data_IF_428708829270
#
_entry.id   IF_428708829270
#
_cell.length_a   1.000
_cell.length_b   1.000
_cell.length_c   1.000
_cell.angle_alpha   90.00
_cell.angle_beta   90.00
_cell.angle_gamma   90.00
#
_symmetry.space_group_name_H-M   'P 1'
#
loop_
_entity.id
_entity.type
_entity.pdbx_description
1 polymer ?
#
# COMPACT_ATOMS: atom_id res chain seq x y z
N UNK A 1 32.58 -50.99 14.98
CA UNK A 1 31.36 -49.46 15.09
C UNK A 1 32.28 -47.95 14.96
N UNK A 2 31.84 -47.35 13.52
CA UNK A 2 32.62 -46.05 13.60
C UNK A 2 31.49 -45.14 14.91
N UNK A 3 32.22 -44.89 15.90
CA UNK A 3 31.99 -43.88 17.08
C UNK A 3 30.76 -42.90 16.22
N UNK A 4 29.65 -42.27 17.08
CA UNK A 4 29.06 -41.09 16.35
C UNK A 4 30.11 -39.70 16.63
N UNK A 5 30.70 -39.89 17.28
CA UNK A 5 31.51 -38.38 17.65
C UNK A 5 32.86 -38.52 16.16
N UNK A 6 33.32 -39.77 15.63
CA UNK A 6 34.20 -39.12 14.53
C UNK A 6 33.11 -39.06 12.86
N UNK A 7 32.25 -39.01 13.34
CA UNK A 7 30.86 -39.05 11.98
C UNK A 7 30.78 -37.25 12.33
N UNK A 8 30.34 -37.10 13.30
CA UNK A 8 30.33 -35.68 13.73
C UNK A 8 31.03 -34.38 13.39
N UNK A 9 33.23 -34.81 14.09
CA UNK A 9 33.70 -34.18 13.08
C UNK A 9 34.47 -34.00 12.31
N UNK A 10 33.83 -35.45 11.36
CA UNK A 10 33.50 -35.34 9.50
C UNK A 10 32.84 -34.66 8.90
N UNK A 11 31.46 -34.33 9.74
CA UNK A 11 30.46 -33.54 9.14
C UNK A 11 30.69 -32.18 9.62
N UNK A 12 31.80 -32.04 10.63
CA UNK A 12 31.50 -30.60 11.01
C UNK A 12 30.42 -29.84 12.04
N UNK A 13 29.74 -31.11 12.44
CA UNK A 13 28.45 -30.67 13.04
C UNK A 13 29.22 -29.59 14.11
N UNK A 14 28.18 -28.52 14.76
CA UNK A 14 28.66 -27.53 15.66
C UNK A 14 27.50 -27.52 16.58
N UNK A 15 27.73 -26.95 17.84
CA UNK A 15 26.64 -26.58 18.90
C UNK A 15 25.77 -25.39 18.34
N UNK A 16 24.38 -25.39 18.35
CA UNK A 16 23.51 -26.67 19.18
C UNK A 16 23.34 -27.44 17.85
N UNK A 17 23.03 -29.01 18.21
CA UNK A 17 22.54 -29.98 17.86
C UNK A 17 22.31 -31.23 18.40
N UNK A 18 21.21 -31.75 17.75
CA UNK A 18 20.01 -33.05 18.10
C UNK A 18 20.33 -34.16 17.70
N UNK A 19 21.19 -34.74 18.53
CA UNK A 19 20.81 -36.42 18.06
C UNK A 19 19.58 -37.46 18.66
N UNK A 20 19.07 -37.49 16.67
CA UNK A 20 18.17 -38.66 16.85
C UNK A 20 18.02 -40.00 17.10
N UNK A 21 17.62 -41.02 17.33
CA UNK A 21 17.75 -42.33 17.90
C UNK A 21 16.50 -43.08 17.34
N UNK A 22 16.47 -44.19 16.25
CA UNK A 22 15.24 -44.65 16.69
C UNK A 22 14.92 -45.41 15.11
N UNK A 23 13.43 -45.95 14.86
CA UNK A 23 13.08 -46.47 13.80
C UNK A 23 12.52 -44.94 13.14
N UNK A 24 12.07 -43.97 13.73
CA UNK A 24 11.45 -42.26 13.21
C UNK A 24 12.96 -42.08 12.42
N UNK A 25 14.14 -42.28 12.11
CA UNK A 25 15.58 -41.76 11.50
C UNK A 25 14.99 -42.42 9.85
N UNK A 26 14.20 -43.85 9.61
CA UNK A 26 13.83 -44.02 8.58
C UNK A 26 12.91 -43.63 7.54
N UNK A 27 12.18 -42.40 8.37
CA UNK A 27 11.12 -41.46 7.98
C UNK A 27 11.85 -40.11 7.47
N UNK A 28 12.95 -39.89 7.89
CA UNK A 28 13.77 -38.64 7.10
C UNK A 28 13.17 -38.37 5.60
N UNK A 29 13.20 -39.47 4.78
CA UNK A 29 13.09 -39.25 3.53
C UNK A 29 11.64 -39.23 3.04
N UNK A 30 10.46 -39.35 3.90
CA UNK A 30 9.16 -39.01 3.51
C UNK A 30 8.80 -37.65 3.76
N UNK A 31 9.72 -37.64 5.66
CA UNK A 31 9.08 -36.05 6.04
C UNK A 31 10.18 -34.67 5.93
N UNK A 32 11.29 -34.99 4.91
CA UNK A 32 12.14 -33.91 4.58
C UNK A 32 11.26 -32.98 3.50
N UNK A 33 9.92 -32.77 3.60
CA UNK A 33 9.49 -31.89 2.76
C UNK A 33 10.16 -30.19 2.91
N UNK A 34 10.42 -30.15 4.24
CA UNK A 34 10.82 -28.60 4.80
C UNK A 34 11.94 -28.21 3.72
N UNK A 35 12.95 -28.86 3.70
CA UNK A 35 14.33 -28.44 3.08
C UNK A 35 13.84 -29.34 1.38
N UNK A 36 13.26 -29.68 1.09
CA UNK A 36 12.65 -29.44 0.06
C UNK A 36 12.30 -28.10 -0.92
N UNK A 37 11.98 -27.39 -0.01
CA UNK A 37 11.49 -26.04 -0.56
C UNK A 37 12.44 -25.61 -1.54
N UNK A 38 11.90 -24.82 -2.52
CA UNK A 38 12.45 -23.87 -3.44
C UNK A 38 14.01 -22.75 -2.82
N UNK A 39 13.53 -22.30 -1.51
CA UNK A 39 13.86 -21.19 -1.04
C UNK A 39 14.35 -21.58 0.45
N UNK A 40 14.58 -22.92 0.74
CA UNK A 40 15.30 -23.26 1.97
C UNK A 40 16.42 -23.23 1.95
N UNK A 41 16.68 -22.37 3.40
CA UNK A 41 18.03 -21.82 3.60
C UNK A 41 18.41 -20.90 3.04
N UNK A 42 17.73 -20.07 2.04
CA UNK A 42 17.93 -18.41 1.83
C UNK A 42 17.51 -17.29 2.82
N UNK A 43 17.95 -16.39 2.86
CA UNK A 43 17.79 -15.53 3.63
C UNK A 43 17.21 -14.28 2.64
N UNK A 44 16.12 -13.42 2.55
CA UNK A 44 15.56 -12.45 2.02
C UNK A 44 15.15 -11.71 3.05
N UNK A 45 15.64 -10.62 1.99
CA UNK A 45 15.52 -9.09 2.89
C UNK A 45 14.43 -7.95 2.22
N UNK A 46 13.50 -8.05 2.77
CA UNK A 46 12.23 -7.43 1.88
C UNK A 46 11.83 -5.68 2.62
N UNK A 47 12.24 -4.68 1.71
CA UNK A 47 12.15 -3.41 2.15
C UNK A 47 10.69 -2.90 1.98
N UNK A 48 10.02 -2.31 2.74
CA UNK A 48 9.49 -2.13 2.83
C UNK A 48 8.60 -0.06 3.27
N UNK A 49 7.86 0.45 2.84
CA UNK A 49 7.46 1.61 3.25
C UNK A 49 6.15 1.57 4.02
N UNK A 50 6.07 1.99 5.21
CA UNK A 50 5.43 2.69 6.09
C UNK A 50 4.70 3.80 5.57
N UNK A 51 3.34 3.60 5.43
CA UNK A 51 2.33 4.76 5.28
C UNK A 51 1.26 5.07 6.22
N UNK A 52 1.03 6.00 6.72
CA UNK A 52 0.29 6.63 7.70
C UNK A 52 0.03 5.40 8.99
N UNK A 53 1.24 5.38 8.91
CA UNK A 53 1.19 3.95 10.57
C UNK A 53 0.80 2.55 10.33
N UNK A 54 0.66 2.29 8.63
CA UNK A 54 0.34 1.15 8.22
C UNK A 54 1.85 0.28 7.55
N UNK A 55 1.49 -0.47 7.52
CA UNK A 55 2.89 -1.63 6.55
C UNK A 55 2.30 -1.32 5.37
N UNK A 56 2.61 -1.02 4.57
CA UNK A 56 2.47 -1.47 2.80
C UNK A 56 1.71 -2.90 2.23
N UNK A 57 1.15 -3.22 1.27
CA UNK A 57 0.57 -4.36 1.41
C UNK A 57 1.82 -5.54 1.37
N UNK A 58 2.66 -6.58 2.03
CA UNK A 58 3.88 -7.16 1.98
C UNK A 58 3.35 -8.49 2.42
N UNK A 59 2.42 -8.53 3.40
CA UNK A 59 1.93 -10.03 3.83
C UNK A 59 2.04 -10.82 2.98
N UNK A 60 1.02 -10.85 1.90
CA UNK A 60 1.41 -11.80 0.88
C UNK A 60 2.76 -12.33 0.47
N UNK A 61 3.48 -11.05 0.09
CA UNK A 61 4.95 -11.70 -0.66
C UNK A 61 5.32 -12.34 0.72
N UNK A 62 5.51 -12.20 1.30
CA UNK A 62 6.09 -12.64 2.74
C UNK A 62 6.02 -13.76 3.25
N UNK A 63 4.24 -14.10 3.45
CA UNK A 63 3.82 -15.36 3.34
C UNK A 63 4.41 -16.22 2.33
N UNK A 64 4.08 -15.88 0.75
CA UNK A 64 4.60 -16.59 0.02
C UNK A 64 6.12 -16.98 -0.16
N UNK A 65 7.50 -16.17 -0.05
CA UNK A 65 8.19 -16.86 -0.04
C UNK A 65 8.64 -17.17 1.72
N UNK A 66 8.06 -17.32 2.50
CA UNK A 66 7.96 -18.08 3.87
C UNK A 66 7.96 -19.63 3.71
N UNK A 67 6.28 -19.75 2.81
CA UNK A 67 5.70 -21.27 2.49
C UNK A 67 6.83 -21.67 1.13
N UNK A 68 7.63 -20.93 0.85
CA UNK A 68 8.94 -21.34 -0.30
C UNK A 68 9.59 -21.91 0.74
N UNK A 69 9.88 -21.73 1.94
CA UNK A 69 10.74 -21.98 2.88
C UNK A 69 12.13 -21.25 3.26
N UNK A 70 11.53 -19.71 2.53
CA UNK A 70 12.69 -18.16 3.04
C UNK A 70 12.33 -18.52 4.61
N UNK A 71 13.93 -17.79 4.89
CA UNK A 71 14.28 -17.09 6.04
C UNK A 71 13.93 -15.29 5.73
N UNK A 72 12.55 -15.00 5.99
CA UNK A 72 12.38 -13.67 5.60
C UNK A 72 12.41 -12.61 6.55
N UNK A 73 13.39 -11.91 6.48
CA UNK A 73 13.49 -10.32 7.15
C UNK A 73 13.05 -9.05 6.46
N UNK A 74 12.61 -7.85 7.42
CA UNK A 74 11.86 -6.87 6.69
C UNK A 74 12.87 -5.69 7.24
N UNK A 75 12.87 -4.68 6.15
CA UNK A 75 13.08 -3.40 6.20
C UNK A 75 12.75 -2.50 6.15
N UNK A 76 12.24 -1.55 7.10
CA UNK A 76 11.75 -0.02 6.61
C UNK A 76 13.07 1.04 6.32
N UNK A 77 12.34 1.30 4.84
CA UNK A 77 13.26 2.13 4.05
C UNK A 77 13.02 3.65 3.83
N UNK A 78 11.84 3.89 4.70
CA UNK A 78 10.70 5.07 4.42
C UNK A 78 9.31 5.14 5.43
N UNK A 79 9.42 6.25 5.33
CA UNK A 79 7.32 6.59 5.53
C UNK A 79 6.81 7.33 5.05
N UNK A 80 5.48 7.54 4.52
CA UNK A 80 4.75 8.41 3.75
C UNK A 80 3.84 9.24 4.88
N UNK A 81 4.39 10.61 5.27
CA UNK A 81 3.74 10.91 6.31
C UNK A 81 2.71 12.30 5.74
N UNK A 82 1.33 12.37 6.31
CA UNK A 82 0.48 13.46 5.46
C UNK A 82 1.24 14.99 5.99
N UNK A 83 1.07 15.73 4.89
CA UNK A 83 1.37 17.21 5.07
C UNK A 83 0.29 17.68 6.01
N UNK A 84 0.11 18.47 6.75
CA UNK A 84 -0.87 19.11 7.56
C UNK A 84 -1.22 20.23 7.14
N UNK A 85 -2.15 20.63 6.33
CA UNK A 85 -2.77 21.84 5.67
C UNK A 85 -3.95 22.74 6.57
N UNK A 86 -3.18 24.09 7.07
CA UNK A 86 -3.65 25.30 7.48
C UNK A 86 -5.21 25.67 6.89
N UNK A 87 -6.08 25.85 7.63
CA UNK A 87 -7.49 26.29 6.67
C UNK A 87 -8.03 25.32 5.71
N UNK A 88 -7.77 24.08 6.29
CA UNK A 88 -8.32 22.85 5.35
C UNK A 88 -9.75 23.26 4.85
N UNK A 89 -10.75 23.60 5.35
CA UNK A 89 -11.77 23.50 5.33
C UNK A 89 -12.54 24.72 4.09
N UNK A 90 -11.47 25.66 4.17
CA UNK A 90 -11.51 26.85 3.60
C UNK A 90 -11.28 26.66 2.03
N UNK A 91 -10.28 25.51 1.51
CA UNK A 91 -9.73 25.24 0.71
C UNK A 91 -10.69 24.03 0.25
N UNK A 92 -11.23 23.24 0.84
CA UNK A 92 -12.09 22.47 0.10
C UNK A 92 -13.74 22.59 -0.35
N UNK A 93 -14.01 23.76 1.02
CA UNK A 93 -15.42 24.06 0.90
C UNK A 93 -15.98 24.73 -0.63
N UNK A 94 -14.69 25.68 -1.03
CA UNK A 94 -14.89 25.98 -2.57
C UNK A 94 -15.08 24.92 -3.62
N UNK A 95 -14.98 23.84 -3.35
CA UNK A 95 -14.36 22.56 -4.52
C UNK A 95 -15.82 22.40 -4.89
N UNK A 96 -15.79 21.62 -5.92
CA UNK A 96 -17.51 21.05 -6.87
C UNK A 96 -16.97 19.61 -6.69
N UNK A 97 -15.82 19.17 -6.80
CA UNK A 97 -15.27 17.80 -6.88
C UNK A 97 -13.68 17.59 -6.26
N UNK A 98 -13.86 16.86 -5.61
CA UNK A 98 -12.29 16.30 -4.52
C UNK A 98 -11.87 14.82 -5.72
N UNK A 99 -10.55 14.87 -6.19
CA UNK A 99 -10.59 13.79 -7.07
C UNK A 99 -9.05 13.00 -6.05
N UNK A 100 -9.16 11.92 -5.93
CA UNK A 100 -8.05 11.10 -5.21
C UNK A 100 -7.11 10.56 -6.41
N UNK A 101 -5.64 10.34 -6.63
CA UNK A 101 -4.57 9.76 -7.40
C UNK A 101 -4.36 8.19 -6.89
N UNK A 102 -4.51 8.49 -5.02
CA UNK A 102 -3.78 7.15 -4.85
C UNK A 102 -4.95 7.30 -3.36
N UNK A 103 -4.62 5.87 -2.66
CA UNK A 103 -4.85 5.49 -1.11
C UNK A 103 -4.36 6.30 -0.27
N UNK A 104 -3.25 7.06 -0.66
CA UNK A 104 -2.35 8.02 0.36
C UNK A 104 -3.03 9.13 0.46
N UNK A 105 -3.52 9.34 -0.81
CA UNK A 105 -4.13 10.75 -0.95
C UNK A 105 -5.42 10.93 -0.05
N UNK A 106 -6.32 10.26 -0.23
CA UNK A 106 -7.91 9.90 0.64
C UNK A 106 -7.19 9.83 2.17
N UNK A 107 -5.87 9.07 2.87
CA UNK A 107 -5.76 8.90 3.65
C UNK A 107 -5.14 10.30 4.70
N UNK A 108 -4.67 11.59 3.69
CA UNK A 108 -3.82 12.56 4.09
C UNK A 108 -5.18 13.61 4.05
N UNK A 109 -6.28 13.53 3.16
CA UNK A 109 -7.50 14.14 3.04
C UNK A 109 -7.95 14.13 4.95
N UNK A 110 -8.22 13.11 5.27
CA UNK A 110 -9.06 12.40 6.31
C UNK A 110 -7.95 12.67 7.29
N UNK A 111 -7.13 12.80 6.95
CA UNK A 111 -5.87 13.39 8.34
C UNK A 111 -5.91 14.88 8.63
N UNK A 112 -5.98 15.43 7.55
CA UNK A 112 -6.71 16.84 7.41
C UNK A 112 -7.62 17.52 7.98
N UNK A 113 -8.26 16.26 7.79
CA UNK A 113 -10.25 17.00 8.14
C UNK A 113 -10.44 16.66 10.39
N UNK A 114 -9.30 15.40 10.01
CA UNK A 114 -9.19 15.45 11.89
C UNK A 114 -8.61 16.45 12.50
N UNK A 115 -6.78 16.61 11.80
CA UNK A 115 -6.28 18.15 12.15
C UNK A 115 -6.61 19.09 12.46
N UNK A 116 -8.02 19.60 11.25
CA UNK A 116 -8.32 21.14 11.83
C UNK A 116 -9.67 20.81 12.39
N UNK A 117 -9.96 19.74 13.13
CA UNK A 117 -11.41 19.38 13.52
C UNK A 117 -12.66 19.88 12.71
N UNK A 118 -12.45 19.57 11.67
CA UNK A 118 -13.60 19.92 10.15
C UNK A 118 -14.64 18.70 10.19
N UNK A 119 -15.81 19.26 10.39
CA UNK A 119 -16.69 18.08 10.33
C UNK A 119 -17.34 17.90 8.87
N UNK A 120 -17.41 16.72 9.03
CA UNK A 120 -17.84 15.78 7.76
C UNK A 120 -18.76 16.64 6.79
N UNK A 121 -19.84 17.12 7.45
CA UNK A 121 -20.92 17.64 6.68
C UNK A 121 -20.97 18.98 5.88
N UNK A 122 -19.04 19.44 5.95
CA UNK A 122 -18.68 20.52 4.70
C UNK A 122 -18.56 19.43 3.59
N UNK A 123 -18.66 18.38 3.37
CA UNK A 123 -18.35 17.45 2.22
C UNK A 123 -19.99 17.45 1.94
N UNK A 124 -21.10 17.49 2.12
CA UNK A 124 -22.30 17.44 1.88
C UNK A 124 -22.24 17.92 0.42
N UNK A 125 -22.13 18.70 -0.36
CA UNK A 125 -22.11 19.38 -1.39
C UNK A 125 -21.12 18.58 -2.70
N UNK A 126 -20.16 18.45 -1.72
CA UNK A 126 -18.66 17.95 -2.75
C UNK A 126 -18.72 16.02 -3.25
N UNK A 127 -18.63 16.37 -4.77
CA UNK A 127 -18.63 14.94 -5.73
C UNK A 127 -16.91 14.82 -5.48
N UNK A 128 -17.29 13.19 -5.23
CA UNK A 128 -15.85 12.21 -4.87
C UNK A 128 -15.34 11.45 -6.52
N UNK A 129 -14.08 12.05 -7.31
CA UNK A 129 -13.84 11.41 -8.05
C UNK A 129 -12.51 10.18 -8.12
N UNK A 130 -11.75 8.99 -8.20
CA UNK A 130 -10.63 8.18 -7.65
C UNK A 130 -10.17 7.77 -8.97
N UNK A 131 -8.84 7.72 -8.84
CA UNK A 131 -8.78 6.63 -10.02
C UNK A 131 -8.42 5.52 -10.35
N UNK A 132 -8.94 4.96 -9.17
CA UNK A 132 -9.41 3.61 -9.49
C UNK A 132 -9.85 2.58 -8.24
N UNK A 133 -10.17 1.73 -8.31
CA UNK A 133 -10.91 0.60 -7.20
C UNK A 133 -10.10 0.31 -5.40
N UNK A 134 -8.78 -0.16 -5.79
CA UNK A 134 -8.06 0.17 -4.68
C UNK A 134 -8.10 1.48 -3.59
N UNK A 135 -8.53 2.92 -5.01
CA UNK A 135 -8.67 4.34 -4.17
C UNK A 135 -9.85 4.66 -3.55
N UNK A 136 -10.89 4.20 -4.31
CA UNK A 136 -12.40 3.85 -3.77
C UNK A 136 -12.80 2.71 -2.93
N UNK A 137 -12.37 1.76 -2.61
CA UNK A 137 -11.99 0.91 -1.41
C UNK A 137 -11.49 1.58 -0.07
N UNK A 138 -10.30 2.65 -0.14
CA UNK A 138 -9.80 3.38 0.80
C UNK A 138 -10.82 4.01 1.00
N UNK A 139 -11.37 4.80 0.12
CA UNK A 139 -12.38 5.98 0.50
C UNK A 139 -13.91 5.78 0.84
N UNK A 140 -14.37 4.01 0.86
CA UNK A 140 -15.33 3.54 1.54
C UNK A 140 -14.75 3.49 3.07
N UNK A 141 -13.77 3.16 3.69
CA UNK A 141 -13.40 2.82 4.96
C UNK A 141 -13.76 4.17 5.74
N UNK A 142 -13.65 5.01 5.02
CA UNK A 142 -14.21 6.71 5.49
C UNK A 142 -16.16 6.94 5.67
N UNK A 143 -16.71 5.67 4.73
CA UNK A 143 -17.98 5.74 4.41
C UNK A 143 -18.70 6.43 3.19
N UNK A 144 -17.52 7.25 2.73
CA UNK A 144 -18.26 8.04 1.79
C UNK A 144 -17.92 6.74 0.14
N UNK A 145 -18.93 7.23 -1.10
CA UNK A 145 -18.62 6.18 -1.91
C UNK A 145 -18.50 7.29 -3.15
N UNK A 146 -17.43 7.02 -3.70
CA UNK A 146 -17.20 7.77 -4.65
C UNK A 146 -18.11 8.05 -6.02
N UNK A 147 -18.37 8.98 -7.03
CA UNK A 147 -19.51 9.43 -7.60
C UNK A 147 -18.57 8.96 -9.08
N UNK A 148 -17.46 8.96 -9.25
CA UNK A 148 -16.75 8.63 -10.33
C UNK A 148 -15.41 7.37 -10.26
N UNK A 149 -15.57 6.67 -11.05
CA UNK A 149 -14.34 5.51 -11.07
C UNK A 149 -14.29 5.34 -12.63
N UNK A 150 -12.92 5.88 -13.42
CA UNK A 150 -12.84 5.19 -14.46
C UNK A 150 -12.97 4.24 -14.63
N UNK A 151 -13.14 3.71 -15.99
CA UNK A 151 -13.06 2.26 -16.84
C UNK A 151 -11.29 2.05 -16.79
N UNK A 152 -10.80 3.01 -17.22
CA UNK A 152 -9.21 3.20 -17.36
C UNK A 152 -8.86 3.62 -16.11
N UNK A 153 -8.02 3.08 -15.40
CA UNK A 153 -7.53 3.47 -13.97
C UNK A 153 -5.87 4.10 -14.39
N UNK A 154 -6.43 5.16 -14.60
CA UNK A 154 -5.07 5.97 -14.85
C UNK A 154 -5.73 7.67 -14.62
N UNK A 155 -4.91 8.41 -14.09
CA UNK A 155 -5.23 10.05 -13.95
C UNK A 155 -5.84 10.38 -15.44
N UNK A 156 -5.04 10.01 -16.44
CA UNK A 156 -5.68 10.19 -17.86
C UNK A 156 -7.51 9.73 -17.89
N UNK A 157 -7.40 8.81 -17.32
CA UNK A 157 -9.21 7.57 -17.73
C UNK A 157 -9.59 8.64 -16.77
N UNK A 158 -9.14 9.42 -15.65
CA UNK A 158 -10.52 9.89 -14.80
C UNK A 158 -10.25 11.42 -15.46
N UNK A 159 -9.68 12.09 -15.91
CA UNK A 159 -9.36 13.53 -16.29
C UNK A 159 -11.24 13.12 -17.50
N UNK A 160 -10.78 11.90 -18.30
CA UNK A 160 -11.35 12.07 -19.38
C UNK A 160 -12.71 11.33 -19.19
N UNK A 161 -13.11 10.74 -18.44
CA UNK A 161 -14.46 10.46 -17.39
C UNK A 161 -14.97 11.83 -16.78
N UNK A 162 -14.09 12.65 -16.00
CA UNK A 162 -14.98 13.52 -15.47
C UNK A 162 -15.36 14.66 -16.54
N UNK A 163 -14.18 15.53 -17.66
CA UNK A 163 -14.69 15.79 -18.57
C UNK A 163 -16.22 15.63 -18.99
N UNK A 164 -16.69 14.48 -18.98
CA UNK A 164 -18.43 14.62 -19.48
C UNK A 164 -19.16 14.96 -18.64
N UNK A 165 -18.88 15.65 -17.31
CA UNK A 165 -19.75 15.80 -16.09
C UNK A 165 -19.52 16.86 -15.45
N UNK A 166 -18.21 17.93 -15.76
CA UNK A 166 -17.67 19.09 -15.93
C UNK A 166 -18.34 20.30 -16.90
N UNK A 167 -18.14 21.46 -16.01
CA UNK A 167 -18.17 22.74 -17.25
C UNK A 167 -16.74 23.64 -16.48
N UNK A 168 -16.45 24.46 -17.01
CA UNK A 168 -15.15 25.67 -17.31
C UNK A 168 -15.52 26.16 -15.93
N UNK A 169 -16.90 26.56 -15.29
CA UNK A 169 -16.73 26.85 -14.52
C UNK A 169 -16.87 26.33 -13.16
N UNK A 170 -16.17 24.51 -12.99
CA UNK A 170 -16.31 23.94 -12.10
C UNK A 170 -14.56 24.07 -11.41
N UNK A 171 -14.75 23.58 -10.12
CA UNK A 171 -13.94 23.73 -9.62
C UNK A 171 -13.45 22.49 -9.03
N UNK A 172 -12.29 22.04 -9.40
CA UNK A 172 -11.63 20.58 -9.29
C UNK A 172 -10.49 20.73 -7.82
N UNK A 173 -10.83 19.86 -6.77
CA UNK A 173 -9.22 19.83 -5.84
C UNK A 173 -8.58 18.33 -6.13
N UNK A 174 -7.46 18.48 -6.25
CA UNK A 174 -6.63 17.26 -6.55
C UNK A 174 -5.69 16.83 -5.13
N UNK A 175 -6.14 15.36 -4.47
CA UNK A 175 -5.58 15.39 -3.47
C UNK A 175 -4.23 14.17 -4.08
N UNK A 176 -3.03 14.76 -3.93
CA UNK A 176 -2.07 13.62 -4.93
C UNK A 176 -0.74 13.68 -3.72
N UNK A 177 0.35 12.85 -4.01
CA UNK A 177 1.81 13.02 -3.22
C UNK A 177 2.12 14.53 -4.24
N UNK A 178 3.22 14.90 -3.50
CA UNK A 178 3.90 15.79 -3.55
C UNK A 178 4.46 15.92 -5.15
N UNK A 179 5.14 14.43 -5.22
CA UNK A 179 6.46 13.62 -6.39
C UNK A 179 5.03 13.57 -7.54
N UNK A 180 3.62 13.08 -7.05
CA UNK A 180 3.33 13.01 -8.44
C UNK A 180 3.02 13.87 -9.53
N UNK A 181 2.89 12.50 -10.54
CA UNK A 181 2.85 12.80 -12.05
C UNK A 181 1.50 14.04 -12.08
N UNK A 182 2.11 15.18 -12.85
CA UNK A 182 0.88 16.80 -13.17
C UNK A 182 0.05 16.23 -14.21
N UNK A 183 0.33 15.08 -15.05
CA UNK A 183 -0.21 14.09 -16.07
C UNK A 183 -2.08 14.61 -15.64
N UNK A 184 -2.40 14.57 -14.99
CA UNK A 184 -4.11 14.87 -14.54
C UNK A 184 -4.19 15.86 -14.61
N UNK A 185 -3.28 16.87 -13.65
CA UNK A 185 -3.84 18.09 -13.35
C UNK A 185 -3.66 19.14 -14.89
N UNK A 186 -2.67 18.71 -14.89
CA UNK A 186 -2.76 19.48 -16.95
C UNK A 186 -3.78 18.82 -17.77
N UNK A 187 -4.23 17.75 -18.06
CA UNK A 187 -5.50 17.58 -18.47
C UNK A 187 -6.92 18.34 -18.21
N UNK A 188 -6.83 18.36 -16.76
CA UNK A 188 -8.16 19.16 -16.18
C UNK A 188 -8.38 20.57 -16.57
N UNK A 189 -6.25 21.07 -16.45
CA UNK A 189 -6.81 22.82 -16.70
C UNK A 189 -7.46 23.10 -17.93
N UNK A 190 -7.38 22.24 -19.10
CA UNK A 190 -7.67 22.53 -20.12
C UNK A 190 -9.34 23.13 -20.21
N UNK A 191 -10.14 22.27 -19.53
CA UNK A 191 -11.34 22.50 -19.13
C UNK A 191 -11.78 22.67 -17.73
N UNK A 192 -11.28 23.38 -16.94
CA UNK A 192 -11.66 23.76 -15.60
C UNK A 192 -11.10 24.34 -14.38
N UNK A 193 -11.43 24.66 -13.26
CA UNK A 193 -10.45 24.89 -12.60
C UNK A 193 -9.62 24.31 -11.63
N UNK A 194 -7.98 24.25 -11.57
CA UNK A 194 -7.96 22.84 -10.73
C UNK A 194 -7.47 23.69 -9.79
N UNK A 195 -7.63 23.32 -8.49
CA UNK A 195 -6.66 23.41 -6.85
C UNK A 195 -5.94 21.99 -6.53
N UNK A 196 -4.32 22.23 -6.59
CA UNK A 196 -4.08 21.18 -6.61
C UNK A 196 -3.57 21.21 -4.59
N UNK A 197 -3.08 20.04 -3.84
CA UNK A 197 -3.45 20.05 -2.17
C UNK A 197 -2.60 18.69 -2.09
N UNK A 198 -1.07 19.14 -1.72
CA UNK A 198 -0.44 17.68 -1.46
C UNK A 198 -0.43 17.21 -0.59
#
# INVERSE_FOLDING_TARGET
>A
MESIGYKVKCAKLESPAIIVVGNVVSLNDQLDFFEKRPLFGRKITVPYIEAMGERTHFNKLITDLQQLGADVDTIMVGKILPIPISDFEKEISSSDWILFTSRNGVRAFFYNMKFNDTDIRCLAKIRFGVVGKATEQELKNYQIKADLVPDEQTGAGLAKALKKQISDQTKVCIFSAKEASEDLERELQKFCHVIKTD
#
